data_IF_283625797833
#
_entry.id   IF_283625797833
#
_cell.length_a   1.000
_cell.length_b   1.000
_cell.length_c   1.000
_cell.angle_alpha   90.00
_cell.angle_beta   90.00
_cell.angle_gamma   90.00
#
_symmetry.space_group_name_H-M   'P 1'
#
loop_
_entity.id
_entity.type
_entity.pdbx_description
1 polymer ?
#
# COMPACT_ATOMS: atom_id res chain seq x y z
N UNK A 1 10.74 18.51 -42.72
CA UNK A 1 9.75 17.87 -41.83
C UNK A 1 10.39 17.00 -41.11
N UNK A 2 10.90 17.47 -39.61
CA UNK A 2 11.11 17.50 -38.23
C UNK A 2 10.66 15.79 -38.25
N UNK A 3 11.27 14.50 -37.84
CA UNK A 3 11.01 13.64 -37.03
C UNK A 3 11.10 13.64 -35.72
N UNK A 4 10.08 13.34 -34.53
CA UNK A 4 10.68 13.99 -32.89
C UNK A 4 11.08 12.52 -32.39
N UNK A 5 11.89 12.95 -31.93
CA UNK A 5 12.80 12.03 -30.76
C UNK A 5 11.77 11.58 -29.72
N UNK A 6 11.53 10.24 -29.28
CA UNK A 6 10.60 9.33 -28.26
C UNK A 6 11.68 9.33 -26.88
N UNK A 7 11.46 10.06 -26.13
CA UNK A 7 12.29 10.01 -25.00
C UNK A 7 12.07 8.86 -24.34
N UNK A 8 13.76 8.78 -23.64
CA UNK A 8 14.36 7.60 -22.98
C UNK A 8 13.81 7.28 -21.34
N UNK A 9 13.26 6.39 -21.47
CA UNK A 9 12.87 5.45 -19.94
C UNK A 9 14.31 5.96 -19.16
N UNK A 10 14.38 6.60 -18.31
CA UNK A 10 15.75 6.36 -17.24
C UNK A 10 15.91 5.31 -16.19
N UNK A 11 16.24 4.70 -16.86
CA UNK A 11 16.46 3.17 -16.04
C UNK A 11 17.49 3.41 -14.84
N UNK A 12 16.72 3.46 -13.70
CA UNK A 12 17.59 3.55 -12.37
C UNK A 12 18.55 2.79 -12.36
N UNK A 13 19.72 3.52 -11.64
CA UNK A 13 21.38 2.95 -11.41
C UNK A 13 20.94 1.77 -10.42
N UNK A 14 21.49 0.15 -10.98
CA UNK A 14 21.21 -0.80 -9.86
C UNK A 14 23.31 -0.32 -9.70
N UNK A 15 23.84 -0.84 -8.58
CA UNK A 15 25.09 -1.20 -8.10
C UNK A 15 25.62 -2.42 -9.06
N UNK A 16 26.78 -3.00 -9.33
CA UNK A 16 27.62 -3.74 -9.84
C UNK A 16 26.89 -5.10 -8.90
N UNK A 17 26.31 -5.29 -8.00
CA UNK A 17 25.92 -6.44 -7.40
C UNK A 17 24.48 -6.66 -7.34
N UNK A 18 23.53 -5.75 -8.12
CA UNK A 18 22.24 -6.01 -9.20
C UNK A 18 21.34 -5.46 -7.35
N UNK A 19 22.09 -4.73 -6.70
CA UNK A 19 21.26 -4.44 -5.48
C UNK A 19 20.52 -2.97 -5.69
N UNK A 20 19.52 -2.81 -5.47
CA UNK A 20 19.38 -1.02 -5.11
C UNK A 20 19.36 -0.59 -4.40
N UNK A 21 20.40 0.89 -4.42
CA UNK A 21 20.59 1.36 -3.22
C UNK A 21 20.01 2.55 -2.71
N UNK A 22 18.86 2.27 -2.99
CA UNK A 22 17.61 3.05 -2.03
C UNK A 22 16.54 1.90 -1.11
N UNK A 23 16.94 0.49 -1.18
CA UNK A 23 16.35 -0.40 -0.55
C UNK A 23 17.26 -0.43 0.99
N UNK A 24 18.06 -0.20 1.08
CA UNK A 24 18.76 0.28 2.48
C UNK A 24 17.83 1.29 2.97
N UNK A 25 16.95 1.81 2.75
CA UNK A 25 16.10 2.82 3.42
C UNK A 25 15.15 2.28 4.95
N UNK A 26 15.14 0.86 4.31
CA UNK A 26 14.41 0.40 5.56
C UNK A 26 14.80 0.25 7.09
N UNK A 27 16.32 0.13 7.53
CA UNK A 27 16.91 0.08 8.61
C UNK A 27 17.17 1.23 8.67
N UNK A 28 17.36 2.66 7.98
CA UNK A 28 17.73 3.76 8.51
C UNK A 28 16.13 4.54 8.98
N UNK A 29 14.77 4.14 8.32
CA UNK A 29 13.65 4.67 9.02
C UNK A 29 13.53 4.31 10.20
N UNK A 30 13.67 3.29 10.85
CA UNK A 30 13.22 2.27 11.96
C UNK A 30 14.59 3.22 13.12
N UNK A 31 15.94 3.19 12.75
CA UNK A 31 16.31 4.22 13.61
C UNK A 31 16.07 5.64 13.72
N UNK A 32 15.69 5.99 12.62
CA UNK A 32 14.94 7.21 12.70
C UNK A 32 13.68 7.35 13.69
N UNK A 33 13.19 6.76 13.47
CA UNK A 33 11.58 6.53 14.20
C UNK A 33 12.50 6.42 15.84
N UNK A 34 13.24 5.72 16.11
CA UNK A 34 13.61 5.04 17.30
C UNK A 34 14.40 6.68 18.16
N UNK A 35 14.93 7.21 17.05
CA UNK A 35 15.69 8.66 17.38
C UNK A 35 14.53 9.74 18.17
N UNK A 36 13.74 10.02 16.99
CA UNK A 36 12.69 10.64 17.12
C UNK A 36 11.92 10.17 18.40
N UNK A 37 11.42 9.17 18.54
CA UNK A 37 11.22 8.41 20.28
C UNK A 37 11.43 9.35 20.94
N UNK A 38 13.08 8.72 21.57
CA UNK A 38 13.37 9.24 22.72
C UNK A 38 14.12 10.49 22.62
N UNK A 39 13.44 11.26 21.66
CA UNK A 39 13.45 12.73 21.76
C UNK A 39 12.68 13.51 22.46
N UNK A 40 11.57 12.59 22.08
CA UNK A 40 10.37 13.55 22.58
C UNK A 40 9.57 12.30 23.49
N UNK A 41 9.81 11.33 23.73
CA UNK A 41 9.18 10.61 24.80
C UNK A 41 9.96 9.99 25.46
N UNK A 42 10.34 9.29 26.60
CA UNK A 42 11.68 8.25 27.16
C UNK A 42 10.81 7.18 27.64
N UNK A 43 11.62 6.03 27.39
CA UNK A 43 10.65 5.06 27.75
C UNK A 43 10.22 4.76 28.92
N UNK A 44 10.58 5.36 29.89
CA UNK A 44 10.16 5.61 31.29
C UNK A 44 9.06 6.11 31.15
N UNK A 45 8.50 7.50 30.51
CA UNK A 45 7.80 8.45 30.45
C UNK A 45 6.33 8.23 29.98
N UNK A 46 6.90 7.20 28.72
CA UNK A 46 5.51 6.23 28.24
C UNK A 46 5.19 5.11 29.17
N UNK A 47 6.05 4.35 30.10
CA UNK A 47 5.72 3.41 30.62
C UNK A 47 4.82 4.45 31.81
N UNK A 48 5.23 5.46 32.38
CA UNK A 48 4.35 6.48 33.56
C UNK A 48 3.44 6.69 33.17
N UNK A 49 3.21 7.26 31.83
CA UNK A 49 2.34 7.85 31.18
C UNK A 49 0.91 6.25 30.46
N UNK A 50 1.73 5.36 30.54
CA UNK A 50 0.18 3.97 29.91
C UNK A 50 -0.20 3.57 31.28
N UNK A 51 0.80 3.51 32.52
CA UNK A 51 0.20 2.66 34.01
C UNK A 51 -0.64 4.12 34.48
N UNK A 52 -0.68 5.26 34.23
CA UNK A 52 -1.86 6.05 34.80
C UNK A 52 -2.70 5.96 33.97
N UNK A 53 -2.76 6.03 32.57
CA UNK A 53 -3.94 5.80 31.83
C UNK A 53 -4.54 4.49 32.21
N UNK A 54 -4.18 3.39 32.47
CA UNK A 54 -4.66 1.77 32.93
C UNK A 54 -5.44 2.00 34.10
N UNK A 55 -4.83 2.79 35.05
CA UNK A 55 -5.67 3.39 36.12
C UNK A 55 -6.84 4.26 36.61
N UNK A 56 -6.64 4.54 35.13
CA UNK A 56 -8.30 5.69 35.26
C UNK A 56 -9.43 5.45 34.83
N UNK A 57 -10.63 5.31 35.26
CA UNK A 57 -11.77 4.58 35.28
C UNK A 57 -12.36 5.12 34.23
N UNK A 58 -11.90 6.32 33.61
CA UNK A 58 -12.29 7.12 32.49
C UNK A 58 -11.65 7.02 30.97
N UNK A 59 -9.83 6.12 31.25
CA UNK A 59 -9.23 6.49 30.63
C UNK A 59 -9.47 4.81 29.88
N UNK A 60 -10.69 4.23 30.30
CA UNK A 60 -10.75 2.84 30.06
C UNK A 60 -10.92 2.66 28.24
N UNK A 61 -9.41 2.02 27.97
CA UNK A 61 -9.55 2.15 26.00
C UNK A 61 -11.03 1.35 25.74
N UNK A 62 -12.16 2.31 25.19
CA UNK A 62 -12.70 1.76 24.57
C UNK A 62 -12.06 1.77 23.02
N UNK A 63 -11.67 0.89 22.44
CA UNK A 63 -10.75 0.25 21.37
C UNK A 63 -12.05 0.28 21.06
N UNK A 64 -12.54 1.20 20.50
CA UNK A 64 -14.15 1.26 18.76
C UNK A 64 -12.61 0.98 17.68
N UNK A 65 -12.88 0.03 17.50
CA UNK A 65 -12.15 -0.75 16.02
C UNK A 65 -12.73 0.34 15.14
N UNK A 66 -11.62 1.35 14.76
CA UNK A 66 -11.98 2.45 14.00
C UNK A 66 -12.17 2.05 12.84
N UNK A 67 -12.61 1.73 11.76
CA UNK A 67 -12.64 0.78 10.43
C UNK A 67 -13.67 0.31 9.79
N UNK A 68 -14.26 0.33 8.46
CA UNK A 68 -15.16 -0.56 8.13
C UNK A 68 -14.61 -2.06 8.26
N UNK A 69 -16.11 -3.01 9.02
CA UNK A 69 -15.66 -4.30 9.09
C UNK A 69 -14.58 -5.10 7.80
N UNK A 70 -13.97 -5.66 8.42
CA UNK A 70 -12.84 -6.32 7.32
C UNK A 70 -14.42 -7.21 6.42
N UNK A 71 -14.21 -7.35 5.08
CA UNK A 71 -15.08 -8.27 4.18
C UNK A 71 -14.11 -9.70 4.26
N UNK A 72 -14.64 -10.47 4.68
CA UNK A 72 -14.23 -11.82 4.57
C UNK A 72 -13.62 -12.45 3.45
N UNK A 73 -14.30 -11.51 2.48
CA UNK A 73 -14.10 -11.70 0.59
C UNK A 73 -13.92 -10.40 -0.32
N UNK A 74 -12.62 -10.10 0.43
CA UNK A 74 -12.39 -9.03 -0.20
C UNK A 74 -11.82 -9.31 -1.18
N UNK A 75 -11.81 -8.56 -2.59
CA UNK A 75 -11.50 -8.58 -3.72
C UNK A 75 -9.80 -8.34 -3.82
N UNK A 76 -8.67 -8.87 -4.27
CA UNK A 76 -7.44 -9.04 -4.10
C UNK A 76 -6.69 -8.40 -5.55
N UNK A 77 -5.97 -7.12 -4.78
CA UNK A 77 -5.20 -6.36 -5.88
C UNK A 77 -4.10 -7.11 -6.23
N UNK A 78 -4.41 -7.88 -7.70
CA UNK A 78 -2.87 -8.32 -8.18
C UNK A 78 -2.52 -7.39 -9.37
N UNK A 79 -1.00 -7.42 -9.91
CA UNK A 79 -0.53 -7.15 -11.07
C UNK A 79 -0.47 -8.30 -11.89
N UNK A 80 -1.42 -8.12 -12.84
CA UNK A 80 -1.87 -8.90 -14.11
C UNK A 80 -1.65 -8.36 -15.29
N UNK A 81 -0.98 -8.56 -16.49
CA UNK A 81 -0.66 -8.05 -17.87
C UNK A 81 -1.46 -8.62 -18.56
N UNK A 82 -1.94 -7.95 -19.15
CA UNK A 82 -3.58 -8.03 -20.31
C UNK A 82 -2.70 -7.29 -21.44
N UNK A 83 -3.95 -7.52 -22.87
CA UNK A 83 -3.67 -7.33 -23.96
C UNK A 83 -4.00 -6.07 -24.18
N UNK A 84 -3.50 -5.24 -24.94
CA UNK A 84 -3.90 -3.83 -24.64
C UNK A 84 -5.44 -3.50 -25.23
N UNK A 85 -5.67 -4.30 -26.36
CA UNK A 85 -6.72 -3.77 -26.89
C UNK A 85 -8.11 -4.53 -26.05
N UNK A 86 -7.91 -5.55 -25.45
CA UNK A 86 -8.43 -6.40 -23.89
C UNK A 86 -9.38 -5.16 -22.90
N UNK A 87 -8.19 -4.52 -22.59
CA UNK A 87 -8.76 -3.50 -21.44
C UNK A 87 -9.21 -1.77 -21.98
N UNK A 88 -8.75 -1.33 -23.42
CA UNK A 88 -9.19 -0.76 -24.30
C UNK A 88 -11.19 -0.69 -25.03
N UNK A 89 -11.30 -2.40 -25.08
CA UNK A 89 -12.21 -2.74 -25.32
C UNK A 89 -13.32 -2.34 -23.64
N UNK A 90 -12.84 -2.73 -22.61
CA UNK A 90 -13.44 -2.57 -21.42
C UNK A 90 -13.65 -1.06 -21.16
N UNK A 91 -12.60 -0.28 -21.19
CA UNK A 91 -12.97 1.11 -21.09
C UNK A 91 -13.51 1.57 -22.07
N UNK A 92 -14.20 1.23 -23.07
CA UNK A 92 -15.14 2.03 -24.11
C UNK A 92 -16.03 1.99 -23.37
N UNK A 93 -16.77 0.90 -22.67
CA UNK A 93 -18.02 1.02 -21.93
C UNK A 93 -17.74 2.14 -21.12
N UNK A 94 -17.05 3.05 -20.71
CA UNK A 94 -17.29 3.47 -19.83
C UNK A 94 -17.40 3.33 -18.06
N UNK A 95 -17.65 4.23 -16.88
CA UNK A 95 -17.51 4.09 -15.72
C UNK A 95 -18.17 2.55 -15.46
N UNK A 96 -17.59 1.74 -14.58
CA UNK A 96 -17.52 0.53 -13.87
C UNK A 96 -17.24 -0.77 -15.03
N UNK A 97 -15.62 -0.03 -15.76
CA UNK A 97 -15.65 -1.01 -16.86
C UNK A 97 -14.60 -2.41 -16.32
N UNK A 98 -14.33 -1.87 -15.07
CA UNK A 98 -13.34 -2.96 -14.25
C UNK A 98 -14.02 -3.87 -13.47
N UNK A 99 -15.45 -3.66 -13.38
CA UNK A 99 -16.99 -4.48 -12.71
C UNK A 99 -16.68 -5.27 -14.04
N UNK A 100 -17.25 -4.88 -15.01
CA UNK A 100 -17.41 -5.61 -15.98
C UNK A 100 -16.57 -6.45 -16.13
N UNK A 101 -14.96 -6.07 -16.32
CA UNK A 101 -14.06 -7.31 -16.65
C UNK A 101 -14.16 -7.95 -15.55
N UNK A 102 -14.13 -8.08 -14.34
CA UNK A 102 -14.00 -9.25 -13.13
C UNK A 102 -15.23 -10.33 -13.31
N UNK A 103 -16.66 -9.67 -13.79
CA UNK A 103 -17.86 -10.35 -14.33
C UNK A 103 -17.62 -10.86 -15.57
N UNK A 104 -16.63 -10.78 -16.56
CA UNK A 104 -16.42 -11.27 -17.38
C UNK A 104 -15.49 -12.67 -16.74
N UNK A 105 -14.59 -12.35 -16.29
CA UNK A 105 -13.54 -13.00 -15.79
C UNK A 105 -14.11 -14.52 -14.51
N UNK A 106 -15.15 -14.07 -13.78
CA UNK A 106 -15.83 -14.80 -13.37
C UNK A 106 -16.57 -16.28 -13.72
N UNK A 107 -17.06 -15.40 -15.23
CA UNK A 107 -18.13 -16.27 -15.93
C UNK A 107 -17.19 -17.46 -16.60
N UNK A 108 -15.67 -16.37 -17.21
CA UNK A 108 -14.81 -17.59 -17.71
C UNK A 108 -14.58 -18.27 -17.01
N UNK A 109 -14.18 -18.14 -15.19
CA UNK A 109 -13.73 -19.48 -14.25
C UNK A 109 -14.57 -20.50 -13.80
N UNK A 110 -16.10 -19.96 -14.36
CA UNK A 110 -17.28 -20.49 -13.85
C UNK A 110 -17.61 -20.22 -12.20
N UNK A 111 -17.33 -19.18 -11.68
CA UNK A 111 -17.57 -18.81 -10.59
C UNK A 111 -19.41 -17.82 -10.30
N UNK A 112 -19.62 -17.86 -11.54
CA UNK A 112 -20.98 -16.90 -11.87
C UNK A 112 -22.57 -18.17 -11.76
#
# INVERSE_FOLDING_TARGET
MSPTSKGATKRRPIDEAGRNPVRSAKEDRTALLDRIKAAFNSDEEDAAITAAARTDPDAQPNLIKRGRPRLSNAKLAVLLRLDPDVVERFKAGGTGWQTRMNDALRRAAGLD
#
